data_IF_256673386736
#
_entry.id   IF_256673386736
#
_cell.length_a   1.000
_cell.length_b   1.000
_cell.length_c   1.000
_cell.angle_alpha   90.00
_cell.angle_beta   90.00
_cell.angle_gamma   90.00
#
_symmetry.space_group_name_H-M   'P 1'
#
loop_
_entity.id
_entity.type
_entity.pdbx_description
1 polymer ?
#
# COMPACT_ATOMS: atom_id res chain seq x y z
N UNK A 1 -7.66 -24.37 -6.87
CA UNK A 1 -7.68 -23.28 -6.34
C UNK A 1 -8.56 -21.86 -7.24
N UNK A 2 -8.42 -21.41 -8.43
CA UNK A 2 -9.38 -20.69 -9.27
C UNK A 2 -11.03 -20.96 -9.10
N UNK A 3 -11.24 -22.28 -9.47
CA UNK A 3 -12.93 -22.32 -9.11
C UNK A 3 -13.25 -22.33 -7.53
N UNK A 4 -12.26 -22.36 -6.42
CA UNK A 4 -12.87 -22.19 -4.98
C UNK A 4 -13.26 -20.52 -4.89
N UNK A 5 -11.60 -19.79 -5.66
CA UNK A 5 -11.74 -18.57 -5.06
C UNK A 5 -12.86 -17.40 -5.81
N UNK A 6 -13.40 -18.32 -6.81
CA UNK A 6 -14.85 -17.65 -8.06
C UNK A 6 -15.91 -17.91 -6.63
N UNK A 7 -16.37 -19.29 -6.41
CA UNK A 7 -17.30 -19.50 -5.74
C UNK A 7 -17.35 -19.16 -4.49
N UNK A 8 -15.78 -18.63 -3.67
CA UNK A 8 -16.08 -17.97 -2.32
C UNK A 8 -16.36 -16.20 -2.70
N UNK A 9 -15.95 -15.98 -3.57
CA UNK A 9 -15.87 -14.71 -4.02
C UNK A 9 -17.88 -14.39 -4.17
N UNK A 10 -18.28 -14.83 -5.15
CA UNK A 10 -19.56 -14.81 -5.46
C UNK A 10 -20.73 -15.41 -3.88
N UNK A 11 -20.64 -16.10 -3.37
CA UNK A 11 -20.54 -16.62 -1.87
C UNK A 11 -20.86 -15.74 -0.83
N UNK A 12 -19.04 -14.59 -0.65
CA UNK A 12 -19.16 -13.64 0.05
C UNK A 12 -19.82 -12.54 -0.39
N UNK A 13 -20.17 -11.78 -1.97
CA UNK A 13 -20.93 -10.71 -2.56
C UNK A 13 -22.24 -11.27 -2.11
N UNK A 14 -23.01 -12.32 -2.00
CA UNK A 14 -24.77 -13.07 -1.53
C UNK A 14 -24.69 -12.85 0.08
N UNK A 15 -23.88 -13.00 1.11
CA UNK A 15 -23.55 -12.85 2.27
C UNK A 15 -23.52 -11.64 2.68
N UNK A 16 -22.60 -10.86 2.28
CA UNK A 16 -22.36 -9.27 1.96
C UNK A 16 -23.81 -8.22 2.07
N UNK A 17 -24.37 -8.73 0.88
CA UNK A 17 -25.37 -7.98 0.63
C UNK A 17 -26.59 -8.26 1.54
N UNK A 18 -27.18 -9.58 1.91
CA UNK A 18 -28.15 -9.94 3.49
C UNK A 18 -27.47 -9.38 4.39
N UNK A 19 -26.11 -9.52 4.65
CA UNK A 19 -26.18 -8.62 6.21
C UNK A 19 -26.27 -7.09 5.90
N UNK A 20 -26.16 -6.66 4.43
CA UNK A 20 -26.07 -5.00 4.10
C UNK A 20 -27.94 -4.78 4.37
N UNK A 21 -28.47 -5.57 3.87
CA UNK A 21 -30.02 -5.95 3.99
C UNK A 21 -30.25 -5.47 5.36
N UNK A 22 -30.11 -6.65 6.36
CA UNK A 22 -30.44 -6.77 7.60
C UNK A 22 -29.74 -5.65 8.22
N UNK A 23 -29.25 -5.12 8.22
CA UNK A 23 -28.26 -4.13 9.08
C UNK A 23 -28.96 -2.65 8.20
N UNK A 24 -29.89 -2.87 7.38
CA UNK A 24 -30.21 -1.57 6.97
C UNK A 24 -29.21 -0.27 6.51
N UNK A 25 -28.52 -0.96 5.77
CA UNK A 25 -26.94 0.06 5.68
C UNK A 25 -27.23 -0.43 4.02
N UNK A 26 -28.22 -0.63 3.16
CA UNK A 26 -27.97 -0.91 1.54
C UNK A 26 -28.34 0.15 0.93
N UNK A 27 -27.12 0.87 0.18
CA UNK A 27 -27.31 2.18 -0.30
C UNK A 27 -27.19 3.38 0.56
N UNK A 28 -26.75 3.37 1.73
CA UNK A 28 -25.87 4.01 2.61
C UNK A 28 -24.65 4.84 1.51
N UNK A 29 -24.91 6.42 1.49
CA UNK A 29 -24.62 6.98 0.22
C UNK A 29 -23.04 7.24 0.45
N UNK A 30 -21.96 7.39 0.62
CA UNK A 30 -20.73 8.12 0.92
C UNK A 30 -20.75 9.39 0.38
N UNK A 31 -21.97 9.86 -0.04
CA UNK A 31 -21.96 11.24 -0.45
C UNK A 31 -22.37 12.05 1.18
N UNK A 32 -22.69 11.61 1.25
CA UNK A 32 -23.25 12.85 2.99
C UNK A 32 -21.77 12.41 3.90
N UNK A 33 -20.95 12.29 3.38
CA UNK A 33 -19.68 12.24 4.14
C UNK A 33 -19.41 13.69 4.51
N UNK A 34 -18.68 14.49 5.69
CA UNK A 34 -18.50 15.22 6.41
C UNK A 34 -17.46 15.75 5.54
N UNK A 35 -16.81 17.08 5.48
CA UNK A 35 -15.59 17.42 4.11
C UNK A 35 -14.84 16.93 6.14
N UNK A 36 -13.24 16.54 5.43
CA UNK A 36 -12.46 16.59 6.37
C UNK A 36 -11.63 18.21 7.14
N UNK A 37 -12.00 18.14 8.81
CA UNK A 37 -11.34 19.05 9.39
C UNK A 37 -9.89 19.90 8.52
N UNK A 38 -9.25 18.87 8.29
CA UNK A 38 -7.76 19.26 7.59
C UNK A 38 -8.25 19.86 6.52
N UNK A 39 -8.87 19.20 5.74
CA UNK A 39 -9.35 20.13 3.96
C UNK A 39 -9.68 21.17 4.10
N UNK A 40 -10.79 21.45 5.79
CA UNK A 40 -11.24 23.01 5.57
C UNK A 40 -10.23 24.12 5.90
N UNK A 41 -9.52 23.77 6.94
CA UNK A 41 -8.47 24.78 7.34
C UNK A 41 -7.44 25.12 5.92
N UNK A 42 -6.79 24.33 5.56
CA UNK A 42 -5.95 24.50 4.88
C UNK A 42 -6.37 25.71 3.45
N UNK A 43 -7.79 25.19 3.04
CA UNK A 43 -8.58 25.81 1.89
C UNK A 43 -9.43 27.05 2.21
N UNK A 44 -9.46 27.51 3.48
CA UNK A 44 -10.40 28.31 4.23
C UNK A 44 -10.26 29.25 2.77
N UNK A 45 -9.19 30.37 2.33
CA UNK A 45 -9.53 31.21 1.81
C UNK A 45 -10.31 31.32 0.05
N UNK A 46 -9.81 29.75 -0.38
CA UNK A 46 -10.43 29.60 -1.68
C UNK A 46 -11.95 28.65 -2.01
N UNK A 47 -12.78 29.69 -1.86
CA UNK A 47 -13.93 29.06 -1.74
C UNK A 47 -14.74 29.19 -3.17
N UNK A 48 -15.31 28.06 -3.54
CA UNK A 48 -16.78 28.14 -4.51
C UNK A 48 -17.83 27.65 -4.21
N UNK A 49 -18.76 28.36 -5.19
CA UNK A 49 -19.95 27.79 -4.84
C UNK A 49 -20.55 26.53 -5.50
N UNK A 50 -20.63 25.37 -4.87
CA UNK A 50 -21.00 24.07 -5.37
C UNK A 50 -22.43 24.48 -6.20
N UNK A 51 -22.55 23.57 -7.26
CA UNK A 51 -23.92 24.11 -8.23
C UNK A 51 -24.98 23.37 -7.77
N UNK A 52 -24.32 22.35 -7.01
CA UNK A 52 -25.82 21.31 -6.60
C UNK A 52 -26.62 21.89 -5.16
N UNK A 53 -25.23 21.86 -4.32
CA UNK A 53 -25.74 22.19 -2.83
C UNK A 53 -26.11 23.55 -2.54
N UNK A 54 -25.06 24.47 -3.51
CA UNK A 54 -25.62 26.04 -3.29
C UNK A 54 -24.51 26.57 -2.24
N UNK A 55 -24.32 25.94 -1.17
CA UNK A 55 -22.94 26.00 -0.53
C UNK A 55 -21.57 26.77 -0.78
N UNK A 56 -20.81 27.55 -0.14
CA UNK A 56 -19.24 27.86 -0.45
C UNK A 56 -18.51 26.57 0.04
N UNK A 57 -18.03 25.96 -0.89
CA UNK A 57 -17.14 25.05 -0.30
C UNK A 57 -15.88 24.88 -0.35
N UNK A 58 -14.59 24.78 0.12
CA UNK A 58 -13.17 24.62 -0.50
C UNK A 58 -12.87 23.81 -1.53
N UNK A 59 -12.02 24.87 -2.66
CA UNK A 59 -12.00 23.71 -4.09
C UNK A 59 -10.81 23.91 -4.15
N UNK A 60 -10.17 22.87 -4.73
CA UNK A 60 -8.55 22.38 -5.27
C UNK A 60 -8.68 22.37 -6.70
N UNK A 61 -7.62 22.94 -7.54
CA UNK A 61 -8.11 23.11 -9.25
C UNK A 61 -7.20 21.74 -9.36
N UNK A 62 -8.15 21.26 -10.63
CA UNK A 62 -7.74 20.06 -10.54
C UNK A 62 -6.13 19.58 -11.47
N UNK A 63 -5.84 20.79 -11.76
CA UNK A 63 -4.04 20.16 -12.57
C UNK A 63 -3.37 20.35 -11.01
N UNK A 64 -3.66 21.55 -9.85
CA UNK A 64 -2.74 20.96 -8.56
C UNK A 64 -3.25 20.30 -7.94
N UNK A 65 -4.53 19.16 -7.97
CA UNK A 65 -4.13 17.93 -7.60
C UNK A 65 -4.08 16.78 -8.12
N UNK A 66 -4.12 17.04 -9.96
CA UNK A 66 -3.24 15.99 -10.93
C UNK A 66 -1.97 15.79 -10.15
N UNK A 67 -0.97 17.49 -10.38
CA UNK A 67 0.44 17.16 -9.75
C UNK A 67 1.16 16.90 -8.66
N UNK A 68 -0.13 16.86 -7.30
CA UNK A 68 0.10 15.98 -6.62
C UNK A 68 0.15 14.74 -6.03
N UNK A 69 -0.96 14.46 -6.87
CA UNK A 69 -1.17 13.02 -7.57
C UNK A 69 0.34 12.08 -8.10
N UNK A 70 0.59 13.09 -9.14
CA UNK A 70 1.45 12.26 -9.94
C UNK A 70 3.15 12.31 -8.88
N UNK A 71 3.50 13.53 -8.08
CA UNK A 71 4.50 13.27 -7.28
C UNK A 71 4.35 12.31 -6.11
N UNK A 72 3.27 12.08 -5.78
CA UNK A 72 2.59 10.71 -4.96
C UNK A 72 3.04 9.42 -5.74
N UNK A 73 2.65 9.50 -6.75
CA UNK A 73 2.46 8.17 -7.65
C UNK A 73 4.34 7.69 -7.59
N UNK A 74 4.84 8.94 -8.29
CA UNK A 74 6.04 8.64 -8.45
C UNK A 74 7.40 8.12 -7.57
N UNK A 75 6.79 8.72 -5.92
CA UNK A 75 7.17 8.15 -4.84
C UNK A 75 7.15 6.90 -4.21
N UNK A 76 5.61 6.52 -4.92
CA UNK A 76 5.30 5.23 -4.55
C UNK A 76 5.94 4.11 -5.43
N UNK A 77 6.10 4.49 -6.83
CA UNK A 77 7.02 3.87 -7.75
C UNK A 77 8.49 3.75 -7.47
N UNK A 78 9.27 4.81 -6.70
CA UNK A 78 10.13 4.88 -6.51
C UNK A 78 10.45 3.39 -4.93
N UNK A 79 9.68 3.62 -4.77
CA UNK A 79 9.65 2.78 -3.41
C UNK A 79 9.85 1.13 -3.93
N UNK A 80 8.54 0.93 -5.02
CA UNK A 80 8.46 -0.49 -5.43
C UNK A 80 10.24 -0.73 -6.22
N UNK A 81 10.77 0.24 -6.84
CA UNK A 81 12.11 0.01 -7.32
C UNK A 81 13.03 -0.36 -6.04
N UNK A 82 13.28 -0.02 -4.67
CA UNK A 82 13.75 -0.01 -4.13
C UNK A 82 13.80 -1.76 -3.55
N UNK A 83 12.08 -1.78 -3.44
CA UNK A 83 12.05 -3.06 -2.97
C UNK A 83 12.50 -4.19 -3.92
N UNK A 84 12.38 -3.93 -5.02
CA UNK A 84 12.99 -4.64 -5.97
C UNK A 84 14.27 -4.83 -5.88
N UNK A 85 15.27 -3.96 -5.68
CA UNK A 85 16.60 -3.68 -5.86
C UNK A 85 17.30 -4.72 -4.89
N UNK A 86 15.95 -4.37 -3.03
CA UNK A 86 16.75 -4.97 -2.07
C UNK A 86 16.60 -6.58 -2.47
N UNK A 87 15.37 -6.54 -3.24
CA UNK A 87 15.27 -8.65 -3.11
C UNK A 87 16.37 -8.79 -4.52
N UNK A 88 16.76 -8.35 -5.36
CA UNK A 88 18.21 -8.61 -5.89
C UNK A 88 19.31 -8.53 -5.12
N UNK A 89 19.42 -7.88 -4.17
CA UNK A 89 20.70 -7.77 -3.26
C UNK A 89 20.24 -9.30 -2.60
N UNK A 90 19.51 -9.61 -1.95
CA UNK A 90 19.39 -10.98 -1.22
C UNK A 90 19.74 -12.19 -2.20
N UNK A 91 19.25 -12.08 -3.91
CA UNK A 91 20.07 -13.32 -4.38
C UNK A 91 21.23 -13.23 -4.90
N UNK A 92 21.90 -11.72 -5.02
CA UNK A 92 23.60 -11.65 -4.90
C UNK A 92 24.24 -12.06 -3.50
N UNK A 93 23.67 -12.06 -2.09
CA UNK A 93 23.89 -12.18 -1.24
C UNK A 93 24.03 -13.72 -1.01
N UNK A 94 23.16 -14.96 -1.41
CA UNK A 94 23.29 -16.31 -1.64
C UNK A 94 23.91 -16.36 -2.36
N UNK A 95 24.24 -16.03 -3.58
CA UNK A 95 25.64 -16.44 -4.61
C UNK A 95 26.77 -16.26 -4.20
N UNK A 96 26.88 -15.33 -3.72
CA UNK A 96 28.25 -14.93 -2.89
C UNK A 96 28.39 -16.25 -1.70
N UNK A 97 27.69 -16.11 -0.61
CA UNK A 97 27.69 -17.11 0.69
C UNK A 97 27.88 -18.33 0.33
N UNK A 98 27.50 -18.84 -0.94
CA UNK A 98 27.52 -20.36 -1.72
C UNK A 98 28.75 -20.28 -2.22
N UNK A 99 29.16 -19.33 -2.91
CA UNK A 99 30.18 -19.01 -3.52
C UNK A 99 31.56 -19.24 -2.61
N UNK A 100 31.49 -18.75 -1.39
CA UNK A 100 32.75 -18.72 -0.13
C UNK A 100 32.56 -20.33 0.23
N UNK A 101 31.31 -20.51 0.58
CA UNK A 101 31.19 -22.56 1.38
C UNK A 101 32.41 -23.20 0.51
N UNK A 102 31.32 -23.43 -0.78
CA UNK A 102 32.11 -24.27 -2.42
C UNK A 102 33.92 -24.08 -2.44
N UNK A 103 34.50 -22.65 -2.22
CA UNK A 103 35.89 -22.31 -2.35
C UNK A 103 36.63 -23.10 -1.36
N UNK A 104 35.70 -22.99 0.01
CA UNK A 104 36.66 -22.71 1.33
C UNK A 104 36.90 -24.51 1.68
N UNK A 105 35.60 -25.61 1.07
CA UNK A 105 35.47 -26.85 2.03
C UNK A 105 34.84 -28.29 0.84
N UNK A 106 35.61 -28.92 0.69
CA UNK A 106 35.77 -30.26 -0.44
C UNK A 106 35.01 -30.97 0.13
N UNK A 107 34.50 -30.98 1.38
CA UNK A 107 33.51 -32.45 1.68
C UNK A 107 32.30 -31.98 1.27
N UNK A 108 31.77 -32.80 1.11
CA UNK A 108 30.45 -32.86 0.88
C UNK A 108 29.43 -32.73 1.52
N UNK A 109 29.42 -33.63 2.90
CA UNK A 109 28.70 -32.91 4.52
C UNK A 109 28.18 -31.91 4.89
N UNK A 110 29.66 -31.39 4.61
CA UNK A 110 29.00 -29.69 5.58
C UNK A 110 28.81 -28.94 4.25
N UNK A 111 29.18 -29.35 2.56
CA UNK A 111 28.35 -28.38 2.05
C UNK A 111 26.91 -28.27 1.78
N UNK A 112 26.22 -29.65 2.31
CA UNK A 112 24.85 -30.02 2.80
C UNK A 112 24.17 -29.04 3.63
N UNK A 113 24.84 -28.77 4.82
CA UNK A 113 24.39 -28.40 6.14
C UNK A 113 24.64 -26.91 5.88
N UNK A 114 25.75 -26.24 5.04
CA UNK A 114 26.04 -24.85 4.39
C UNK A 114 24.53 -24.49 3.41
N UNK A 115 24.15 -25.10 2.84
CA UNK A 115 22.83 -24.99 1.69
C UNK A 115 21.82 -24.74 2.56
N UNK A 116 21.59 -25.53 3.94
CA UNK A 116 20.58 -25.45 4.83
C UNK A 116 20.83 -23.68 5.43
N UNK A 117 22.01 -23.83 6.01
CA UNK A 117 22.40 -22.53 6.81
C UNK A 117 22.07 -21.11 5.69
N UNK A 118 22.63 -21.31 4.82
CA UNK A 118 22.40 -19.86 4.03
C UNK A 118 21.33 -19.48 3.35
N UNK A 119 20.21 -20.72 3.44
CA UNK A 119 19.11 -20.87 2.95
C UNK A 119 18.09 -19.64 3.89
N UNK A 120 18.74 -20.13 5.77
CA UNK A 120 18.21 -19.72 6.56
C UNK A 120 18.20 -18.38 7.14
N UNK A 121 19.85 -17.87 7.13
CA UNK A 121 19.99 -16.97 6.83
C UNK A 121 19.85 -15.95 5.90
N UNK A 122 19.41 -16.17 4.71
CA UNK A 122 18.85 -15.18 3.79
C UNK A 122 17.37 -15.19 4.14
N UNK A 123 16.66 -15.94 4.40
CA UNK A 123 15.06 -16.07 4.86
C UNK A 123 15.23 -15.18 6.03
N UNK A 124 15.95 -15.03 6.67
CA UNK A 124 15.90 -14.35 8.30
C UNK A 124 16.54 -12.68 7.85
N UNK A 125 17.45 -12.72 6.92
CA UNK A 125 17.41 -11.09 6.77
C UNK A 125 16.12 -10.77 5.88
N UNK A 126 16.08 -11.20 5.01
CA UNK A 126 14.84 -10.99 4.25
C UNK A 126 13.41 -10.58 5.06
N UNK A 127 13.24 -11.01 6.16
CA UNK A 127 11.92 -11.03 7.20
C UNK A 127 12.85 -9.87 8.02
N UNK A 128 13.42 -9.52 8.53
CA UNK A 128 13.59 -8.40 9.01
C UNK A 128 13.84 -7.26 8.11
N UNK A 129 14.50 -7.19 6.68
CA UNK A 129 13.87 -6.11 5.97
C UNK A 129 12.84 -5.72 5.33
N UNK A 130 11.45 -6.99 5.28
CA UNK A 130 10.68 -6.56 4.41
C UNK A 130 9.36 -6.37 6.17
N UNK A 131 10.04 -6.62 7.15
CA UNK A 131 9.31 -6.00 8.53
C UNK A 131 9.51 -4.21 8.43
N UNK A 132 11.00 -4.22 8.35
CA UNK A 132 11.42 -2.57 8.76
C UNK A 132 11.12 -1.90 7.16
N UNK A 133 10.80 -2.51 5.80
CA UNK A 133 10.12 -1.42 5.18
C UNK A 133 8.98 -0.94 5.24
N UNK A 134 8.03 -2.43 5.39
CA UNK A 134 6.68 -2.38 6.03
C UNK A 134 6.63 -0.56 6.93
N UNK A 135 7.24 -0.89 8.20
CA UNK A 135 6.98 -0.04 8.58
C UNK A 135 7.28 1.63 8.19
N UNK A 136 8.62 1.49 7.47
CA UNK A 136 8.78 2.65 7.01
C UNK A 136 7.99 3.12 6.22
N UNK A 137 7.72 2.55 5.33
CA UNK A 137 6.39 2.17 3.92
C UNK A 137 4.89 3.43 4.60
N UNK A 138 4.48 2.33 5.74
CA UNK A 138 3.37 2.83 5.83
C UNK A 138 3.42 3.96 6.56
N UNK A 139 4.50 4.46 7.36
CA UNK A 139 4.47 6.12 7.41
C UNK A 139 4.88 7.01 6.32
N UNK A 140 5.20 6.48 5.55
CA UNK A 140 5.90 7.20 3.79
C UNK A 140 4.45 7.31 3.52
N UNK A 141 3.65 6.55 3.20
CA UNK A 141 2.10 6.21 3.05
C UNK A 141 1.15 7.25 3.65
N UNK A 142 1.27 7.45 4.70
CA UNK A 142 0.68 7.97 5.38
C UNK A 142 0.74 9.45 5.00
N UNK A 143 2.42 9.64 5.33
CA UNK A 143 2.82 11.10 4.92
C UNK A 143 2.11 11.80 3.52
N UNK A 144 2.23 10.69 2.76
CA UNK A 144 1.85 10.85 1.19
C UNK A 144 0.07 11.43 0.87
N UNK A 145 -0.27 10.90 1.70
CA UNK A 145 -1.82 10.50 1.60
C UNK A 145 -2.48 12.00 2.35
N UNK A 146 -1.77 12.78 3.07
CA UNK A 146 -2.26 13.50 3.76
C UNK A 146 -1.63 14.77 2.46
N UNK A 147 -0.42 14.95 2.29
CA UNK A 147 -0.03 15.52 0.87
C UNK A 147 -0.93 15.99 0.10
N UNK A 148 -1.54 14.59 -0.71
CA UNK A 148 -2.40 14.84 -1.42
C UNK A 148 -4.04 15.72 -1.16
N UNK A 149 -3.85 15.93 0.08
CA UNK A 149 -5.63 16.72 0.84
C UNK A 149 -6.39 15.93 0.17
N UNK A 150 -6.71 14.44 0.49
CA UNK A 150 -8.25 14.13 -0.21
C UNK A 150 -9.33 14.87 0.59
N UNK A 151 -10.39 14.75 0.30
CA UNK A 151 -11.20 16.17 0.54
C UNK A 151 -12.44 14.97 1.56
N UNK A 152 -12.54 13.92 1.70
CA UNK A 152 -13.46 13.10 2.35
C UNK A 152 -12.49 12.19 3.03
N UNK A 153 -13.30 11.67 4.05
CA UNK A 153 -12.72 9.94 4.63
C UNK A 153 -11.72 9.12 3.81
N UNK A 154 -13.11 8.62 3.53
CA UNK A 154 -12.95 7.67 2.33
C UNK A 154 -12.28 8.03 1.51
N UNK A 155 -12.37 9.07 0.44
CA UNK A 155 -11.09 9.56 -0.15
C UNK A 155 -9.90 9.12 0.46
N UNK A 156 -9.61 9.69 1.52
CA UNK A 156 -8.06 9.31 2.37
C UNK A 156 -7.97 7.74 2.33
N UNK A 157 -8.70 7.32 2.81
CA UNK A 157 -8.73 5.85 3.22
C UNK A 157 -8.89 4.63 1.97
N UNK A 158 -8.70 5.04 0.57
CA UNK A 158 -9.02 4.78 -0.46
C UNK A 158 -7.90 4.55 -1.15
N UNK A 159 -7.18 6.35 -0.86
CA UNK A 159 -5.57 6.52 -1.42
C UNK A 159 -4.51 5.82 -0.37
N UNK A 160 -4.82 5.66 0.74
CA UNK A 160 -4.03 5.07 1.65
C UNK A 160 -3.72 3.50 1.68
N UNK A 161 -5.09 3.05 1.49
CA UNK A 161 -5.14 1.30 1.00
C UNK A 161 -4.70 1.02 0.00
N UNK A 162 -4.74 1.91 -1.19
CA UNK A 162 -4.51 1.65 -2.79
C UNK A 162 -3.07 1.60 -2.67
N UNK A 163 -2.21 2.52 -1.86
CA UNK A 163 -0.97 3.12 -1.49
C UNK A 163 -0.31 1.56 -0.96
N UNK A 164 -0.84 1.44 0.00
CA UNK A 164 -0.60 -0.22 1.17
C UNK A 164 -0.70 -0.96 0.62
N UNK A 165 -1.60 -1.44 -0.61
CA UNK A 165 -1.30 -2.00 -1.24
C UNK A 165 -0.54 -2.83 -2.38
N UNK A 166 0.44 -1.74 -2.36
CA UNK A 166 1.03 -1.42 -3.90
C UNK A 166 2.61 -1.63 -3.57
#
# INVERSE_FOLDING_TARGET
MSIWMTVFVELWKRYHAELAYKWNVLGYEPDEEVIRPEYQYYKRAKMKINRVTKEAEPYISLAEKALRIFGSAITVLFFICLVIALLFGIIVYRIIVRGVFNARENSEFIQSQAVIFTSATAALINLIFIMSMNYFYNKLAYKLTNWEYPRTQSEFDNSFTFKGFL
#
